data_IF_302676437298
#
_entry.id   IF_302676437298
#
_cell.length_a   1.000
_cell.length_b   1.000
_cell.length_c   1.000
_cell.angle_alpha   90.00
_cell.angle_beta   90.00
_cell.angle_gamma   90.00
#
_symmetry.space_group_name_H-M   'P 1'
#
loop_
_entity.id
_entity.type
_entity.pdbx_description
1 polymer ?
#
# COMPACT_ATOMS: atom_id res chain seq x y z
N UNK A 1 19.28 -24.76 -11.42
CA UNK A 1 19.20 -24.39 -10.12
C UNK A 1 18.09 -23.16 -10.34
N UNK A 2 16.70 -23.57 -10.32
CA UNK A 2 15.52 -22.01 -10.23
C UNK A 2 15.50 -21.68 -8.58
N UNK A 3 16.14 -20.76 -8.47
CA UNK A 3 16.46 -19.86 -7.19
C UNK A 3 14.53 -18.99 -7.40
N UNK A 4 14.22 -19.47 -6.18
CA UNK A 4 12.90 -19.04 -5.84
C UNK A 4 13.24 -17.15 -5.93
N UNK A 5 12.43 -16.77 -7.20
CA UNK A 5 12.17 -15.37 -7.40
C UNK A 5 11.45 -14.55 -6.40
N UNK A 6 11.98 -13.51 -5.89
CA UNK A 6 10.51 -12.28 -5.10
C UNK A 6 10.23 -12.06 -5.62
N UNK A 7 8.39 -11.48 -5.19
CA UNK A 7 7.32 -10.83 -5.52
C UNK A 7 7.82 -9.74 -6.00
N UNK A 8 7.43 -9.20 -7.13
CA UNK A 8 7.84 -7.74 -7.70
C UNK A 8 6.55 -6.63 -7.76
N UNK A 9 6.62 -5.17 -7.04
CA UNK A 9 6.13 -4.09 -7.44
C UNK A 9 5.75 -3.98 -8.98
N UNK A 10 4.47 -4.44 -9.46
CA UNK A 10 3.83 -3.92 -10.75
C UNK A 10 3.89 -2.47 -10.57
N UNK A 11 2.81 -1.72 -9.24
CA UNK A 11 2.38 -1.05 -9.13
C UNK A 11 2.46 -0.47 -7.80
N UNK A 12 3.11 0.10 -7.60
CA UNK A 12 3.57 0.71 -5.59
C UNK A 12 3.27 2.13 -5.49
N UNK A 13 3.22 2.22 -4.20
CA UNK A 13 2.71 3.60 -3.16
C UNK A 13 3.55 4.55 -2.78
N UNK A 14 4.58 4.45 -3.85
CA UNK A 14 5.77 5.65 -3.49
C UNK A 14 5.49 6.66 -3.46
N UNK A 15 5.32 7.69 -2.61
CA UNK A 15 5.27 9.29 -2.83
C UNK A 15 3.47 9.62 -2.85
N UNK A 16 2.52 8.99 -2.52
CA UNK A 16 1.29 9.24 -3.25
C UNK A 16 1.22 9.86 -2.49
N UNK A 17 0.31 11.34 -2.64
CA UNK A 17 -0.30 12.12 -2.12
C UNK A 17 -1.75 11.93 -2.10
N UNK A 18 -1.95 11.63 -0.73
CA UNK A 18 -3.98 11.46 -0.55
C UNK A 18 -4.56 12.84 -0.18
N UNK A 19 -4.90 13.56 -0.50
CA UNK A 19 -5.99 14.40 -0.02
C UNK A 19 -6.65 14.12 1.50
N UNK A 20 -6.41 14.80 2.32
CA UNK A 20 -6.73 15.29 4.12
C UNK A 20 -8.33 14.81 3.87
N UNK A 21 -8.99 15.45 3.06
CA UNK A 21 -10.49 15.37 2.69
C UNK A 21 -11.18 14.15 2.65
N UNK A 22 -10.19 12.84 2.06
CA UNK A 22 -10.47 11.47 2.20
C UNK A 22 -11.30 11.27 3.31
N UNK A 23 -12.72 10.70 2.97
CA UNK A 23 -13.19 9.94 3.74
C UNK A 23 -13.10 8.67 4.42
N UNK A 24 -13.11 8.39 5.56
CA UNK A 24 -12.83 7.29 6.09
C UNK A 24 -13.29 5.93 5.58
N UNK A 25 -12.71 4.85 4.89
CA UNK A 25 -13.54 4.01 4.49
C UNK A 25 -12.96 4.03 2.97
N UNK A 26 -13.12 5.23 2.31
CA UNK A 26 -12.10 5.48 0.59
C UNK A 26 -11.23 4.76 0.76
N UNK A 27 -10.90 4.31 -0.46
CA UNK A 27 -10.27 3.69 -1.58
C UNK A 27 -9.78 4.41 -2.23
N UNK A 28 -8.17 4.97 -1.95
CA UNK A 28 -7.56 5.86 -2.51
C UNK A 28 -6.34 5.53 -3.30
N UNK A 29 -6.01 4.05 -3.59
CA UNK A 29 -5.09 3.31 -4.02
C UNK A 29 -5.15 2.18 -4.13
N UNK A 30 -4.63 1.19 -5.08
CA UNK A 30 -4.13 -0.17 -5.28
C UNK A 30 -3.61 -0.72 -5.80
N UNK A 31 -2.55 -0.95 -4.69
CA UNK A 31 -1.26 -2.19 -4.81
C UNK A 31 -1.50 -3.17 -5.77
N UNK A 32 -0.16 -3.42 -7.08
CA UNK A 32 -0.07 -4.45 -7.41
C UNK A 32 1.22 -4.68 -7.93
N UNK A 33 0.96 -6.40 -7.79
CA UNK A 33 2.23 -7.01 -7.49
C UNK A 33 2.23 -8.36 -8.37
N UNK A 34 3.20 -8.82 -8.56
CA UNK A 34 3.22 -10.39 -9.11
C UNK A 34 4.87 -11.20 -8.60
N UNK A 35 4.59 -11.79 -8.62
CA UNK A 35 5.40 -13.23 -8.15
C UNK A 35 6.05 -14.12 -9.50
N UNK A 36 6.87 -13.93 -9.67
CA UNK A 36 7.77 -14.70 -11.35
C UNK A 36 7.37 -15.93 -11.58
N UNK A 37 7.46 -16.87 -10.26
CA UNK A 37 6.94 -18.17 -10.25
C UNK A 37 5.46 -18.54 -10.17
N UNK A 38 4.64 -17.17 -10.35
CA UNK A 38 3.10 -16.99 -10.00
C UNK A 38 2.63 -17.80 -9.08
N UNK A 39 3.32 -17.82 -7.93
CA UNK A 39 2.93 -17.51 -6.52
C UNK A 39 1.64 -16.83 -5.73
N UNK A 40 0.97 -16.66 -4.98
CA UNK A 40 0.10 -15.70 -4.41
C UNK A 40 1.05 -14.98 -3.33
N UNK A 41 0.93 -13.62 -3.77
CA UNK A 41 1.67 -12.48 -3.08
C UNK A 41 0.58 -11.92 -1.91
N UNK A 42 1.51 -11.15 -0.76
CA UNK A 42 0.64 -10.64 -0.22
C UNK A 42 1.34 -9.36 0.24
N UNK A 43 -0.06 -8.36 0.23
CA UNK A 43 0.22 -6.68 0.19
C UNK A 43 0.88 -6.54 1.63
N UNK A 44 1.53 -5.22 2.44
CA UNK A 44 1.63 -4.94 3.35
C UNK A 44 1.90 -3.10 3.32
N UNK A 45 1.66 -2.61 4.55
CA UNK A 45 2.08 -1.50 4.36
C UNK A 45 1.92 -0.89 6.00
N UNK A 46 3.14 -0.10 5.98
CA UNK A 46 3.78 0.18 7.27
C UNK A 46 3.98 1.89 7.84
N UNK A 47 4.79 2.21 8.22
CA UNK A 47 4.89 3.54 8.36
C UNK A 47 4.16 4.58 8.54
N UNK A 48 2.18 4.31 8.32
CA UNK A 48 1.34 5.18 8.87
C UNK A 48 0.05 4.01 9.17
N UNK A 49 -0.43 5.05 10.37
CA UNK A 49 -1.74 4.19 11.44
C UNK A 49 -2.93 4.36 10.26
N UNK A 50 -2.86 5.48 9.55
CA UNK A 50 -4.14 6.20 8.60
C UNK A 50 -4.75 5.70 7.46
N UNK A 51 -3.85 4.83 7.25
CA UNK A 51 -3.96 3.83 6.04
C UNK A 51 -3.89 2.33 6.10
N UNK A 52 -4.57 1.64 5.77
CA UNK A 52 -4.21 0.07 5.58
C UNK A 52 -4.42 -0.45 4.35
N UNK A 53 -3.45 -1.47 3.80
CA UNK A 53 -3.69 -1.99 2.70
C UNK A 53 -4.31 -3.61 3.21
N UNK A 54 -5.18 -4.04 1.96
CA UNK A 54 -5.65 -5.55 2.04
C UNK A 54 -4.42 -6.38 1.20
N UNK A 55 -4.06 -6.88 2.12
CA UNK A 55 -3.04 -8.68 1.84
C UNK A 55 -3.09 -8.87 1.11
N UNK A 56 -4.60 -9.15 0.13
CA UNK A 56 -4.75 -10.06 -0.94
C UNK A 56 -5.12 -9.37 -2.44
N UNK A 57 -6.03 -8.00 -2.15
CA UNK A 57 -6.37 -7.50 -3.31
C UNK A 57 -5.43 -5.84 -3.37
N UNK A 58 -4.31 -5.81 -2.42
CA UNK A 58 -3.48 -4.46 -2.36
C UNK A 58 -4.03 -3.43 -2.72
N UNK A 59 -5.71 -3.47 -2.16
CA UNK A 59 -6.36 -2.33 -2.04
C UNK A 59 -5.93 -1.17 -0.68
N UNK A 60 -5.71 -0.37 -1.09
CA UNK A 60 -5.54 0.95 0.37
C UNK A 60 -6.47 1.67 0.55
N UNK A 61 -7.05 1.64 1.54
CA UNK A 61 -8.27 1.94 2.28
C UNK A 61 -7.88 3.21 3.49
N UNK A 62 -8.91 4.06 3.46
CA UNK A 62 -8.01 4.72 4.61
C UNK A 62 -8.97 4.30 5.99
N UNK A 63 -8.12 4.43 6.87
CA UNK A 63 -8.70 3.90 8.01
C UNK A 63 -8.97 4.50 9.20
N UNK A 64 -8.43 5.73 9.20
CA UNK A 64 -8.41 7.23 9.77
C UNK A 64 -8.46 8.89 9.04
N UNK A 65 -8.98 9.40 9.43
CA UNK A 65 -8.55 11.09 9.04
C UNK A 65 -7.56 11.51 9.15
N UNK A 66 -6.75 11.68 8.23
CA UNK A 66 -5.64 12.78 7.90
C UNK A 66 -5.83 14.28 7.88
N UNK A 67 -5.48 14.29 9.22
CA UNK A 67 -5.66 15.71 10.08
C UNK A 67 -4.73 16.43 9.22
N UNK A 68 -4.66 17.51 8.28
CA UNK A 68 -3.74 18.20 7.62
C UNK A 68 -2.96 19.05 8.68
N UNK A 69 -3.25 19.63 10.04
CA UNK A 69 -2.49 20.43 10.99
C UNK A 69 -1.54 19.88 11.24
N UNK A 70 -0.94 18.27 11.15
CA UNK A 70 0.13 18.17 11.66
C UNK A 70 1.13 17.48 10.88
N UNK A 71 0.73 17.07 9.56
CA UNK A 71 2.01 15.92 8.98
C UNK A 71 1.90 16.31 7.21
N UNK A 72 2.79 17.50 6.38
CA UNK A 72 2.67 17.55 5.02
C UNK A 72 3.13 16.71 4.41
N UNK A 73 3.85 15.43 5.11
CA UNK A 73 4.13 14.60 4.11
C UNK A 73 4.12 13.03 5.22
N UNK A 74 3.07 11.72 4.68
CA UNK A 74 3.14 10.91 5.91
C UNK A 74 3.55 10.01 4.85
N UNK A 75 4.59 9.30 4.90
CA UNK A 75 5.50 8.53 4.74
C UNK A 75 5.10 7.01 4.66
N UNK A 76 4.18 6.44 3.46
CA UNK A 76 3.86 5.15 3.77
C UNK A 76 4.86 4.17 2.87
N UNK A 77 5.58 3.39 3.56
CA UNK A 77 6.31 1.74 3.11
C UNK A 77 5.38 1.06 2.71
N UNK A 78 5.23 0.35 1.67
CA UNK A 78 4.82 -0.77 0.77
C UNK A 78 5.78 -2.07 1.31
N UNK A 79 5.25 -2.99 1.05
CA UNK A 79 5.85 -4.27 1.20
C UNK A 79 5.72 -5.48 0.70
N UNK A 80 6.06 -6.50 -0.24
CA UNK A 80 5.28 -7.57 -0.73
C UNK A 80 5.92 -8.72 -0.34
N UNK A 81 5.24 -9.68 0.09
CA UNK A 81 6.46 -11.20 0.21
C UNK A 81 5.53 -12.83 -0.10
#
# INVERSE_FOLDING_TARGET
>A
MSANLPPEFISSMDLHVVSEDTAVGTSIYTLTARDPEGSSVRFGLSGTPYIAVNPVSGVVTVTQQLDREVRNTSVSRSSVC
#
